data_IF_530972530543
#
_entry.id   IF_530972530543
#
_cell.length_a   1.000
_cell.length_b   1.000
_cell.length_c   1.000
_cell.angle_alpha   90.00
_cell.angle_beta   90.00
_cell.angle_gamma   90.00
#
_symmetry.space_group_name_H-M   'P 1'
#
loop_
_entity.id
_entity.type
_entity.pdbx_description
1 polymer ?
#
# COMPACT_ATOMS: atom_id res chain seq x y z
N UNK A 1 -16.91 1.52 17.08
CA UNK A 1 -16.49 1.93 15.59
C UNK A 1 -14.91 2.12 15.80
N UNK A 2 -13.92 0.75 14.84
CA UNK A 2 -12.71 0.33 15.12
C UNK A 2 -11.70 1.83 14.18
N UNK A 3 -11.01 2.18 14.92
CA UNK A 3 -10.12 3.51 14.42
C UNK A 3 -9.77 3.08 13.26
N UNK A 4 -9.28 3.99 12.11
CA UNK A 4 -8.74 4.23 10.90
C UNK A 4 -7.04 4.59 11.09
N UNK A 5 -6.10 3.78 10.95
CA UNK A 5 -4.77 3.71 10.90
C UNK A 5 -3.90 4.29 10.16
N UNK A 6 -4.82 3.83 8.60
CA UNK A 6 -3.95 3.71 7.51
C UNK A 6 -4.83 4.39 6.19
N UNK A 7 -3.90 5.78 6.05
CA UNK A 7 -4.56 6.10 4.61
C UNK A 7 -3.51 6.34 3.42
N UNK A 8 -4.23 5.76 2.45
CA UNK A 8 -3.60 5.78 1.14
C UNK A 8 -4.22 6.41 0.29
N UNK A 9 -3.11 7.70 -0.45
CA UNK A 9 -3.81 8.60 -1.46
C UNK A 9 -2.66 8.23 -2.75
N UNK A 10 -3.96 7.44 -3.31
CA UNK A 10 -3.58 7.13 -4.97
C UNK A 10 -4.19 8.29 -5.82
N UNK A 11 -2.72 8.67 -6.70
CA UNK A 11 -3.16 9.88 -7.75
C UNK A 11 -3.26 8.92 -9.42
N UNK A 12 -3.75 9.12 -10.22
CA UNK A 12 -3.55 8.61 -11.24
C UNK A 12 -4.03 9.47 -12.75
N UNK A 13 -3.59 9.48 -14.00
CA UNK A 13 -3.90 10.31 -14.73
C UNK A 13 -4.77 9.03 -15.66
N UNK A 14 -5.65 10.27 -16.24
CA UNK A 14 -7.46 9.34 -16.54
C UNK A 14 -7.74 8.58 -17.52
N UNK A 15 -6.70 8.58 -18.08
CA UNK A 15 -6.88 7.22 -18.81
C UNK A 15 -5.83 5.82 -19.16
N UNK A 16 -5.80 5.28 -17.58
CA UNK A 16 -5.08 3.74 -17.25
C UNK A 16 -5.96 3.82 -16.25
N UNK A 17 -7.51 3.56 -16.41
CA UNK A 17 -8.02 2.94 -15.65
C UNK A 17 -7.67 1.41 -15.13
N UNK A 18 -7.29 0.41 -15.93
CA UNK A 18 -7.35 -1.42 -15.38
C UNK A 18 -5.98 -0.97 -14.76
N UNK A 19 -4.67 0.01 -15.17
CA UNK A 19 -4.03 -0.09 -14.10
C UNK A 19 -4.16 0.53 -13.03
N UNK A 20 -5.00 1.52 -13.01
CA UNK A 20 -4.77 2.10 -11.44
C UNK A 20 -5.98 0.86 -10.63
N UNK A 21 -7.06 0.33 -11.08
CA UNK A 21 -7.73 -1.03 -10.47
C UNK A 21 -6.68 -1.98 -9.70
N UNK A 22 -5.59 -2.07 -10.72
CA UNK A 22 -4.61 -3.14 -10.28
C UNK A 22 -3.86 -2.56 -9.24
N UNK A 23 -3.55 -1.00 -9.09
CA UNK A 23 -2.38 -0.76 -8.22
C UNK A 23 -3.81 -0.88 -7.22
N UNK A 24 -5.00 -0.36 -7.10
CA UNK A 24 -6.21 -0.50 -5.81
C UNK A 24 -6.17 -1.53 -5.25
N UNK A 25 -5.77 -2.64 -5.70
CA UNK A 25 -6.16 -4.07 -5.88
C UNK A 25 -5.14 -4.71 -4.86
N UNK A 26 -3.36 -4.44 -5.26
CA UNK A 26 -2.34 -4.92 -4.77
C UNK A 26 -2.24 -3.89 -3.35
N UNK A 27 -2.61 -2.76 -3.23
CA UNK A 27 -3.00 -2.13 -1.82
C UNK A 27 -3.82 -2.51 -1.17
N UNK A 28 -5.14 -2.89 -1.38
CA UNK A 28 -6.15 -3.60 -0.58
C UNK A 28 -5.60 -4.85 -0.01
N UNK A 29 -4.80 -5.67 -0.82
CA UNK A 29 -4.02 -7.10 -0.52
C UNK A 29 -3.04 -6.43 0.22
N UNK A 30 -2.61 -6.04 0.06
CA UNK A 30 -1.26 -5.64 1.62
C UNK A 30 -1.95 -5.68 2.89
N UNK A 31 -2.52 -5.05 3.06
CA UNK A 31 -3.27 -4.50 3.89
C UNK A 31 -4.34 -5.74 4.74
N UNK A 32 -4.64 -6.62 4.02
CA UNK A 32 -5.59 -7.35 4.37
C UNK A 32 -4.94 -8.62 4.97
N UNK A 33 -3.84 -8.78 5.54
CA UNK A 33 -2.77 -9.70 6.51
C UNK A 33 -2.24 -8.67 7.39
N UNK A 34 -2.82 -9.23 8.69
CA UNK A 34 -2.72 -8.55 9.91
C UNK A 34 -1.25 -8.06 10.41
N UNK A 35 -0.10 -9.09 9.86
CA UNK A 35 1.47 -9.01 10.13
C UNK A 35 1.87 -8.06 9.48
N UNK A 36 1.33 -7.53 8.27
CA UNK A 36 1.65 -6.43 7.48
C UNK A 36 0.97 -5.42 8.57
N UNK A 37 0.09 -5.07 8.87
CA UNK A 37 -0.50 -4.30 9.20
C UNK A 37 0.26 -3.68 10.50
N UNK A 38 0.42 -4.65 11.53
CA UNK A 38 1.04 -4.87 12.81
C UNK A 38 2.87 -4.27 12.89
N UNK A 39 2.90 -4.83 11.44
CA UNK A 39 4.60 -4.29 11.50
C UNK A 39 4.53 -2.89 10.94
N UNK A 40 3.73 -2.63 10.17
CA UNK A 40 3.44 -0.89 10.11
C UNK A 40 3.10 -0.16 11.19
N UNK A 41 2.33 -0.24 12.09
CA UNK A 41 1.86 0.09 13.30
C UNK A 41 3.21 0.58 14.09
N UNK A 42 3.98 -0.75 13.95
CA UNK A 42 5.40 -0.54 15.12
C UNK A 42 6.49 -0.12 13.80
N UNK A 43 6.34 0.72 12.57
CA UNK A 43 7.43 1.25 11.95
C UNK A 43 7.47 2.42 12.23
N UNK A 44 9.27 2.52 13.24
CA UNK A 44 9.68 3.97 13.97
C UNK A 44 9.67 5.28 13.10
N UNK A 45 9.57 5.00 12.19
CA UNK A 45 9.81 6.20 10.61
C UNK A 45 9.29 5.73 9.78
N UNK A 46 9.32 7.03 8.87
CA UNK A 46 9.11 6.98 7.11
C UNK A 46 9.57 5.80 6.63
N UNK A 47 10.87 5.93 6.50
CA UNK A 47 11.84 4.98 6.04
C UNK A 47 12.12 3.90 5.79
N UNK A 48 11.61 3.42 7.98
CA UNK A 48 10.99 1.96 7.76
C UNK A 48 9.57 1.62 7.19
N UNK A 49 8.77 2.58 7.33
CA UNK A 49 7.08 2.54 6.60
C UNK A 49 6.94 1.97 5.41
N UNK A 50 8.33 2.76 4.83
CA UNK A 50 8.59 2.57 2.74
C UNK A 50 9.19 1.78 2.99
N UNK A 51 10.32 1.25 3.34
CA UNK A 51 10.54 0.29 3.10
C UNK A 51 9.85 -1.29 3.59
N UNK A 52 9.06 -1.49 4.55
CA UNK A 52 7.77 -2.39 4.55
C UNK A 52 7.11 -2.28 3.42
N UNK A 53 6.70 -1.32 2.99
CA UNK A 53 5.69 -1.19 1.64
C UNK A 53 6.43 -1.36 0.23
N UNK A 54 7.45 -1.50 -0.17
CA UNK A 54 8.26 -1.73 -0.92
C UNK A 54 8.61 -3.11 -0.93
N UNK A 55 8.78 -3.56 -0.44
CA UNK A 55 9.18 -5.07 0.01
C UNK A 55 7.83 -5.99 -0.23
N UNK A 56 6.61 -5.72 0.28
CA UNK A 56 5.39 -5.76 -0.31
C UNK A 56 5.11 -5.81 -0.90
N UNK A 57 5.49 -4.88 -2.02
CA UNK A 57 4.71 -4.38 -3.34
C UNK A 57 5.66 -4.49 -4.31
N UNK A 58 6.13 -5.81 -4.77
CA UNK A 58 6.95 -6.83 -5.76
C UNK A 58 5.80 -6.82 -6.89
N UNK A 59 4.82 -5.65 -7.55
CA UNK A 59 4.68 -5.22 -8.80
C UNK A 59 3.77 -4.42 -8.63
N UNK A 60 5.19 -3.49 -8.93
CA UNK A 60 5.09 -2.01 -9.72
C UNK A 60 6.07 -1.78 -11.10
N UNK A 61 6.26 -2.58 -12.16
CA UNK A 61 7.28 -2.44 -12.73
C UNK A 61 6.71 -1.07 -13.60
N UNK A 62 7.61 0.04 -13.29
CA UNK A 62 7.83 0.89 -14.62
C UNK A 62 7.82 0.30 -16.02
N UNK A 63 7.36 0.33 -16.59
CA UNK A 63 7.37 0.09 -17.93
C UNK A 63 7.28 1.44 -18.65
#
# INVERSE_FOLDING_TARGET
SSAVHFIVLFISPRKSYQKHLHALAAIARMFTKMETRDSMLQARDADQLYQLFRQKNVILKCE
#
